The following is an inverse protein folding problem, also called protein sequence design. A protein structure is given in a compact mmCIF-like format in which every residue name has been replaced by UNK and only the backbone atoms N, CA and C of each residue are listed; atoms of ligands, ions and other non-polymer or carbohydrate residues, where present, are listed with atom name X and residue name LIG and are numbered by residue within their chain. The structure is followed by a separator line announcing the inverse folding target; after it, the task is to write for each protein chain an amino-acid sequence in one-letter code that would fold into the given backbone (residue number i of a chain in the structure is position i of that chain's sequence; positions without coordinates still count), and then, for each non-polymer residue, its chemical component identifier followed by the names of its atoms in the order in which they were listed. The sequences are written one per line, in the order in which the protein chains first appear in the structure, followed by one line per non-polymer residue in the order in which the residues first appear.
data_IF_803544695514
#
_entry.id   IF_803544695514
#
_cell.length_a   1.000
_cell.length_b   1.000
_cell.length_c   1.000
_cell.angle_alpha   90.00
_cell.angle_beta   90.00
_cell.angle_gamma   90.00
#
_symmetry.space_group_name_H-M   'P 1'
#
loop_
_entity.id
_entity.type
_entity.pdbx_description
1 polymer ?
#
# COMPACT_ATOMS: atom_id res chain seq x y z
N UNK A 1 3.81 5.44 10.46
CA UNK A 1 3.62 4.20 9.51
C UNK A 1 4.95 4.15 8.87
N UNK A 2 5.20 3.18 8.08
CA UNK A 2 6.50 2.85 7.37
C UNK A 2 6.33 2.30 5.77
N UNK A 3 6.79 2.53 4.60
CA UNK A 3 6.87 1.66 3.73
C UNK A 3 8.23 0.83 3.28
N UNK A 4 8.42 -0.31 2.87
CA UNK A 4 9.11 -1.17 1.96
C UNK A 4 8.57 -1.86 1.61
N UNK A 5 9.80 -2.33 0.25
CA UNK A 5 9.53 -3.38 -0.29
C UNK A 5 10.75 -5.18 -0.09
N UNK A 6 10.31 -6.14 -0.02
CA UNK A 6 10.91 -6.94 -0.36
C UNK A 6 10.92 -8.18 -1.44
N UNK A 7 12.22 -8.18 -1.92
CA UNK A 7 12.31 -8.70 -2.66
C UNK A 7 12.05 -10.28 -2.74
N UNK A 8 11.67 -11.14 -3.83
CA UNK A 8 11.49 -12.63 -4.02
C UNK A 8 11.08 -13.40 -2.28
N UNK A 9 9.93 -13.34 -1.78
CA UNK A 9 9.62 -12.97 -0.24
C UNK A 9 9.90 -14.53 0.01
N UNK A 10 9.62 -15.37 -0.81
CA UNK A 10 9.72 -17.06 -0.87
C UNK A 10 10.42 -17.91 -1.60
N UNK A 11 11.33 -17.27 -2.65
CA UNK A 11 12.01 -17.85 -3.58
C UNK A 11 11.49 -18.45 -4.59
N UNK A 12 10.58 -18.18 -5.15
CA UNK A 12 9.50 -18.42 -6.08
C UNK A 12 9.61 -16.73 -7.05
N UNK A 13 9.80 -15.69 -6.77
CA UNK A 13 9.71 -14.95 -7.40
C UNK A 13 8.55 -13.74 -7.16
N UNK A 14 8.22 -13.63 -6.06
CA UNK A 14 6.98 -13.46 -5.24
C UNK A 14 7.46 -12.33 -4.77
N UNK A 15 6.52 -11.14 -4.57
CA UNK A 15 7.76 -9.51 -4.67
C UNK A 15 5.90 -9.19 -3.15
N UNK A 16 6.82 -8.45 -2.25
CA UNK A 16 5.83 -7.74 -1.34
C UNK A 16 5.97 -6.03 -0.80
N UNK A 17 5.16 -5.40 -1.68
CA UNK A 17 5.46 -3.91 -0.85
C UNK A 17 4.33 -3.79 0.30
N UNK A 18 5.04 -3.70 1.32
CA UNK A 18 4.55 -3.31 2.43
C UNK A 18 3.99 -1.68 2.98
N UNK A 19 2.64 -1.87 3.93
CA UNK A 19 2.61 -0.29 4.06
C UNK A 19 2.34 -0.93 6.12
N UNK A 20 3.53 -0.67 6.91
CA UNK A 20 3.54 -1.30 8.15
C UNK A 20 3.62 -0.52 9.07
N UNK A 21 3.90 -1.09 10.60
CA UNK A 21 3.98 0.12 11.63
C UNK A 21 2.89 0.71 11.49
N UNK A 22 2.17 0.69 11.96
CA UNK A 22 0.84 1.59 12.19
C UNK A 22 0.13 1.73 13.08
N UNK A 23 -0.32 2.54 13.83
CA UNK A 23 -1.55 2.48 14.37
C UNK A 23 -2.91 2.85 13.86
N UNK A 24 -3.77 2.99 14.65
CA UNK A 24 -5.28 3.01 14.09
C UNK A 24 -5.49 4.59 13.27
N UNK A 25 -4.68 5.58 14.33
CA UNK A 25 -4.77 7.23 13.61
C UNK A 25 -4.48 7.18 12.69
N UNK A 26 -2.81 6.97 12.29
CA UNK A 26 -1.99 6.48 10.99
C UNK A 26 -3.23 5.98 9.72
N UNK A 27 -3.82 5.33 10.24
CA UNK A 27 -4.47 3.95 9.13
C UNK A 27 -5.50 4.73 8.79
N UNK A 28 -6.27 5.43 9.81
CA UNK A 28 -7.44 6.56 9.73
C UNK A 28 -7.05 7.38 8.53
N UNK A 29 -5.88 8.22 9.30
CA UNK A 29 -5.72 9.31 8.02
C UNK A 29 -5.16 8.77 6.76
N UNK A 30 -4.53 7.76 6.72
CA UNK A 30 -4.05 7.07 5.02
C UNK A 30 -4.89 6.83 4.45
N UNK A 31 -6.07 6.37 5.16
CA UNK A 31 -7.49 6.05 4.67
C UNK A 31 -8.29 7.09 3.73
N UNK A 32 -8.37 8.70 4.08
CA UNK A 32 -8.97 9.91 4.12
C UNK A 32 -8.11 10.59 2.88
N UNK A 33 -6.47 9.85 3.24
CA UNK A 33 -5.52 10.82 1.75
C UNK A 33 -6.56 9.75 0.89
N UNK A 34 -6.70 8.42 0.48
CA UNK A 34 -6.65 7.67 -0.51
C UNK A 34 -8.30 8.30 -0.95
N UNK A 35 -9.19 8.61 -0.24
CA UNK A 35 -10.28 8.95 -0.87
C UNK A 35 -10.46 10.21 -1.04
N UNK A 36 -9.85 10.94 -0.27
CA UNK A 36 -9.80 12.71 -0.99
C UNK A 36 -8.92 12.63 -2.20
N UNK A 37 -7.71 12.25 -1.92
CA UNK A 37 -6.85 12.38 -3.51
C UNK A 37 -7.17 11.46 -4.79
N UNK A 38 -7.43 10.46 -4.08
CA UNK A 38 -7.42 9.37 -5.58
C UNK A 38 -9.04 9.02 -5.99
N UNK A 39 -9.85 9.13 -5.00
CA UNK A 39 -11.09 8.75 -5.58
C UNK A 39 -11.92 10.40 -5.63
N UNK A 40 -11.58 11.44 -4.90
CA UNK A 40 -12.70 12.86 -5.02
C UNK A 40 -12.22 13.41 -6.08
N UNK A 41 -10.57 13.98 -5.74
CA UNK A 41 -9.72 14.47 -6.63
C UNK A 41 -9.19 14.42 -7.84
N UNK A 42 -9.31 12.74 -8.16
CA UNK A 42 -8.67 12.18 -9.48
C UNK A 42 -7.29 12.31 -9.43
N UNK A 43 -6.62 12.37 -8.45
CA UNK A 43 -5.28 12.78 -8.13
C UNK A 43 -4.34 11.50 -7.94
N UNK A 44 -3.36 11.43 -8.43
CA UNK A 44 -2.27 10.52 -7.95
C UNK A 44 -1.71 10.80 -6.52
N UNK A 45 -1.87 9.43 -5.40
CA UNK A 45 -1.06 10.26 -4.19
C UNK A 45 0.32 9.49 -3.60
N UNK A 46 1.27 10.35 -3.68
CA UNK A 46 2.56 9.94 -3.61
C UNK A 46 3.07 9.90 -1.81
N UNK A 47 3.33 8.53 -1.24
CA UNK A 47 3.56 8.22 -0.12
C UNK A 47 4.54 9.34 0.40
N UNK A 48 5.61 9.38 -0.71
CA UNK A 48 7.34 9.95 0.24
C UNK A 48 6.42 11.83 0.46
N UNK A 49 5.60 12.05 -0.04
CA UNK A 49 4.95 13.40 0.20
C UNK A 49 4.12 13.48 1.77
N UNK A 50 4.10 12.45 2.22
CA UNK A 50 3.21 12.56 3.35
C UNK A 50 4.10 12.29 4.59
N UNK A 51 4.01 13.23 5.62
CA UNK A 51 5.12 13.46 6.92
C UNK A 51 4.61 12.51 7.80
N UNK A 52 3.79 11.48 8.08
CA UNK A 52 3.61 10.08 9.13
C UNK A 52 3.93 9.14 8.18
N UNK A 53 4.19 8.81 6.70
CA UNK A 53 5.41 7.69 6.08
C UNK A 53 6.37 7.83 6.29
N UNK A 54 7.05 6.81 6.58
CA UNK A 54 9.03 7.13 6.17
C UNK A 54 8.90 5.92 5.30
N UNK A 55 9.10 6.31 4.30
CA UNK A 55 10.41 5.75 3.26
C UNK A 55 11.36 4.87 3.93
N UNK A 56 11.22 3.16 3.63
CA UNK A 56 12.46 2.98 3.95
C UNK A 56 13.60 2.41 2.97
N UNK A 57 12.84 1.99 1.82
CA UNK A 57 13.81 1.61 0.71
C UNK A 57 13.30 1.86 -0.59
N UNK A 58 11.72 2.08 -0.48
CA UNK A 58 11.05 2.46 -1.75
C UNK A 58 10.13 3.63 -1.44
N UNK A 59 9.83 3.86 -2.80
CA UNK A 59 8.32 4.85 -2.63
C UNK A 59 7.24 3.98 -3.29
N UNK A 60 6.21 4.64 -2.72
CA UNK A 60 4.81 4.04 -3.37
C UNK A 60 3.50 5.30 -3.69
N UNK A 61 2.76 5.37 -4.99
CA UNK A 61 2.50 6.10 -5.76
C UNK A 61 1.04 5.29 -6.09
N UNK A 62 -0.17 5.55 -5.45
CA UNK A 62 -1.23 5.27 -6.20
C UNK A 62 -1.97 6.54 -7.38
N UNK A 63 -2.39 5.77 -8.08
CA UNK A 63 -3.02 6.69 -9.12
C UNK A 63 -4.37 6.19 -9.44
N UNK A 64 -5.46 6.55 -10.58
CA UNK A 64 -6.71 6.00 -11.04
C UNK A 64 -6.06 5.52 -12.59
N UNK A 65 -6.66 4.14 -12.97
CA UNK A 65 -6.18 3.72 -14.53
C UNK A 65 -8.14 3.14 -14.56
N UNK A 66 -7.66 2.59 -15.82
CA UNK A 66 -8.75 2.10 -16.63
C UNK A 66 -9.45 0.45 -16.30
N UNK A 67 -8.02 -0.28 -16.19
CA UNK A 67 -8.05 -1.42 -15.78
C UNK A 67 -7.32 -1.75 -14.24
N UNK A 68 -7.61 -2.50 -13.50
CA UNK A 68 -6.78 -2.98 -12.12
C UNK A 68 -5.96 -3.73 -12.64
N UNK A 69 -4.63 -3.15 -12.76
CA UNK A 69 -3.48 -3.75 -12.82
C UNK A 69 -2.42 -3.89 -11.45
N UNK A 70 -2.71 -3.65 -10.10
CA UNK A 70 -2.20 -3.49 -8.90
C UNK A 70 -0.62 -2.64 -8.68
N UNK A 71 0.32 -3.50 -8.32
CA UNK A 71 2.08 -3.12 -8.50
C UNK A 71 2.67 -2.82 -9.54
N UNK A 72 2.62 -1.53 -10.36
CA UNK A 72 3.66 -1.72 -11.30
C UNK A 72 5.00 -1.02 -10.72
N UNK A 73 6.09 -1.86 -11.10
CA UNK A 73 7.57 -1.03 -11.51
C UNK A 73 8.71 -0.92 -12.00
N UNK A 74 9.39 -0.36 -12.81
CA UNK A 74 10.63 -0.50 -13.61
C UNK A 74 11.73 -0.49 -12.56
N UNK A 75 11.86 0.12 -11.26
CA UNK A 75 13.26 0.03 -10.73
C UNK A 75 13.36 -0.75 -9.97
N UNK A 76 12.46 -0.96 -9.18
CA UNK A 76 12.30 -1.59 -8.18
C UNK A 76 12.50 -0.56 -6.35
N UNK A 77 12.59 0.55 -7.19
CA UNK A 77 12.79 1.60 -6.34
C UNK A 77 11.42 2.38 -5.68
N UNK A 78 10.46 2.62 -7.31
CA UNK A 78 9.00 3.13 -7.03
C UNK A 78 8.32 2.48 -7.50
N UNK A 79 7.29 1.88 -6.79
CA UNK A 79 5.90 1.56 -7.09
C UNK A 79 5.12 2.04 -7.26
N UNK A 80 3.96 1.91 -8.32
CA UNK A 80 2.55 2.43 -8.71
C UNK A 80 1.47 1.15 -8.79
N UNK A 81 0.91 1.62 -7.46
CA UNK A 81 -0.56 0.86 -7.23
C UNK A 81 -1.44 1.51 -8.36
N UNK A 82 -2.03 0.92 -9.04
CA UNK A 82 -2.70 1.30 -10.50
C UNK A 82 -3.94 0.70 -10.16
N UNK A 83 -5.09 1.33 -10.21
CA UNK A 83 -6.40 0.23 -9.85
C UNK A 83 -7.18 1.22 -10.52
N UNK A 84 -8.60 0.63 -11.13
CA UNK A 84 -9.73 1.54 -11.01
C UNK A 84 -10.88 1.97 -10.15
N UNK A 85 -11.28 3.19 -10.40
CA UNK A 85 -12.27 3.94 -9.18
C UNK A 85 -13.07 2.42 -7.70
N UNK A 86 -13.40 1.37 -8.79
CA UNK A 86 -14.08 0.47 -8.13
C UNK A 86 -12.87 -0.38 -7.06
N UNK A 87 -11.20 -0.62 -7.73
CA UNK A 87 -10.65 -1.39 -6.66
C UNK A 87 -10.25 -0.15 -5.75
N UNK A 88 -10.40 0.95 -5.78
CA UNK A 88 -9.88 1.94 -4.37
C UNK A 88 -10.75 2.02 -3.69
N UNK A 89 -12.31 2.13 -4.44
CA UNK A 89 -13.36 1.90 -2.74
C UNK A 89 -13.15 0.42 -2.35
N UNK A 90 -12.99 -0.84 -2.76
CA UNK A 90 -12.50 -2.41 -2.38
C UNK A 90 -11.36 -1.67 -1.39
N UNK A 91 -10.60 -1.20 -1.61
CA UNK A 91 -9.29 -1.18 -0.95
C UNK A 91 -9.41 -0.33 0.52
N UNK A 92 -10.16 0.72 0.08
CA UNK A 92 -10.77 1.39 1.68
C UNK A 92 -11.61 0.74 2.36
N UNK A 93 -12.60 -0.35 1.89
CA UNK A 93 -13.62 -1.65 2.69
C UNK A 93 -12.31 -2.45 3.30
N UNK A 94 -11.00 -2.52 2.83
CA UNK A 94 -10.09 -3.70 3.09
C UNK A 94 -9.21 -3.23 4.26
N UNK A 95 -9.31 -1.39 4.33
CA UNK A 95 -8.94 -0.73 5.12
C UNK A 95 -9.40 -0.34 6.51
N UNK A 96 -10.72 -0.14 6.27
CA UNK A 96 -11.74 0.21 7.06
C UNK A 96 -11.81 -0.55 8.71
N UNK A 97 -11.48 -1.93 8.74
CA UNK A 97 -10.94 -2.62 9.66
C UNK A 97 -10.08 -1.72 11.05
N UNK A 98 -8.54 -1.84 10.52
CA UNK A 98 -7.99 -0.94 11.13
C UNK A 98 -7.68 0.66 11.18
N UNK A 99 -9.00 1.41 10.43
CA UNK A 99 -9.88 2.53 11.11
C UNK A 99 -10.61 2.46 12.42
N UNK A 100 -11.33 1.37 12.45
CA UNK A 100 -11.54 1.17 13.81
C UNK A 100 -11.32 0.76 15.25
N UNK A 101 -10.40 0.44 14.87
CA UNK A 101 -9.56 0.00 16.54
C UNK A 101 -8.21 -0.63 16.39
N UNK A 102 -7.58 -0.91 17.06
CA UNK A 102 -6.25 -1.45 17.15
C UNK A 102 -6.20 -2.39 16.56
N UNK A 103 -5.50 -3.24 15.19
CA UNK A 103 -5.71 -4.36 14.68
C UNK A 103 -4.35 -5.18 14.54
N UNK A 104 -4.06 -6.60 14.75
CA UNK A 104 -2.95 -7.15 14.73
C UNK A 104 -2.96 -8.17 13.69
N UNK A 105 -4.02 -8.27 12.61
CA UNK A 105 -3.58 -9.15 11.58
C UNK A 105 -2.99 -8.16 10.55
N UNK A 106 -3.21 -8.60 9.29
CA UNK A 106 -2.34 -8.26 8.00
C UNK A 106 -3.28 -8.18 7.15
N UNK A 107 -3.41 -7.65 5.96
CA UNK A 107 -4.58 -7.61 4.85
C UNK A 107 -3.86 -7.53 3.28
N UNK A 108 -3.70 -8.06 2.20
CA UNK A 108 -3.81 -7.54 0.81
C UNK A 108 -5.19 -6.95 0.23
N UNK A 109 -4.22 -5.70 -0.20
CA UNK A 109 -4.96 -4.15 -0.62
C UNK A 109 -6.00 -4.61 -1.83
N UNK A 110 -5.52 -5.50 -2.42
CA UNK A 110 -6.30 -6.14 -3.73
C UNK A 110 -6.05 -7.90 -4.18
N UNK A 111 -6.83 -8.07 -4.90
CA UNK A 111 -6.47 -9.71 -5.43
C UNK A 111 -6.69 -9.38 -6.48
N UNK A 112 -5.43 -9.53 -7.13
CA UNK A 112 -4.50 -9.27 -8.47
C UNK A 112 -3.85 -10.18 -8.91
N UNK A 113 -3.45 -11.17 -10.30
CA UNK A 113 -2.73 -12.03 -10.44
C UNK A 113 -1.61 -11.31 -11.17
N UNK A 114 -0.77 -11.12 -9.75
CA UNK A 114 0.35 -9.95 -10.45
C UNK A 114 1.69 -10.60 -9.34
N UNK A 115 3.32 -10.38 -9.63
CA UNK A 115 4.44 -10.76 -8.96
C UNK A 115 4.25 -10.10 -7.75
N UNK A 116 3.90 -9.00 -7.65
CA UNK A 116 3.98 -8.19 -6.19
C UNK A 116 2.85 -7.58 -5.71
N UNK A 117 2.65 -8.25 -4.32
CA UNK A 117 1.27 -7.90 -3.41
C UNK A 117 1.82 -6.75 -2.79
N UNK A 118 0.50 -5.76 -2.38
CA UNK A 118 0.33 -4.72 -1.38
C UNK A 118 -0.24 -5.30 0.06
N UNK A 119 0.59 -5.44 0.87
CA UNK A 119 0.08 -5.71 2.39
C UNK A 119 0.27 -4.46 3.10
N UNK A 120 -0.76 -4.51 3.63
CA UNK A 120 -1.12 -3.35 5.02
C UNK A 120 -1.07 -4.08 6.22
N UNK A 121 -0.22 -4.37 7.18
CA UNK A 121 0.50 -4.79 7.71
C UNK A 121 0.65 -4.27 10.03
N UNK A 122 -0.09 -3.84 10.61
CA UNK A 122 0.25 -2.61 11.54
C UNK A 122 1.13 -3.13 12.37
N UNK A 123 2.02 -4.49 12.73
CA UNK A 123 2.90 -4.98 13.26
C UNK A 123 3.69 -5.92 12.30
N UNK A 124 4.70 -5.29 11.94
CA UNK A 124 5.78 -6.41 10.88
C UNK A 124 7.11 -6.14 11.38
N UNK A 125 8.27 -7.31 11.59
CA UNK A 125 9.41 -6.87 11.98
C UNK A 125 10.25 -6.54 10.46
N UNK A 126 11.18 -5.70 11.00
CA UNK A 126 11.82 -4.59 9.71
C UNK A 126 12.36 -6.01 8.98
N UNK A 127 12.51 -5.98 7.49
CA UNK A 127 13.65 -6.91 6.61
C UNK A 127 14.81 -6.04 6.52
N UNK A 128 15.65 -7.11 7.23
CA UNK A 128 17.04 -6.62 7.07
C UNK A 128 17.89 -6.41 5.88
N UNK A 129 17.34 -7.64 4.97
CA UNK A 129 17.77 -8.38 3.58
C UNK A 129 19.17 -8.98 3.55
N UNK A 130 19.53 -10.19 2.86
CA UNK A 130 20.29 -10.80 3.26
C UNK A 130 21.36 -10.57 1.98
#
# INVERSE_FOLDING_TARGET
MEVDYIDNVNGFDEHVVRLYNFNKEEATKFSALIKETVIEKKQRLDVSEIDFIEARNCNLIFGLFKSDEGILTKDKQTFFCVLTLAGFENMLQLIAPYCQKETRSYQYLYDIDNPTELLFCPTATRYEGE
#
